data_IF_206603621239
#
_entry.id   IF_206603621239
#
_cell.length_a   1.000
_cell.length_b   1.000
_cell.length_c   1.000
_cell.angle_alpha   90.00
_cell.angle_beta   90.00
_cell.angle_gamma   90.00
#
_symmetry.space_group_name_H-M   'P 1'
#
loop_
_entity.id
_entity.type
_entity.pdbx_description
1 polymer ?
#
# COMPACT_ATOMS: atom_id res chain seq x y z
N UNK A 1 2.53 36.73 36.43
CA UNK A 1 2.33 35.23 36.08
C UNK A 1 2.53 34.66 34.99
N UNK A 2 3.39 33.91 35.18
CA UNK A 2 4.06 33.34 33.73
C UNK A 2 3.45 32.41 33.25
N UNK A 3 2.76 32.41 32.42
CA UNK A 3 2.16 31.27 31.22
C UNK A 3 3.29 29.84 30.91
N UNK A 4 3.21 29.35 31.98
CA UNK A 4 4.17 28.43 31.59
C UNK A 4 3.98 26.81 30.13
N UNK A 5 2.10 27.15 29.90
CA UNK A 5 1.62 26.40 28.72
C UNK A 5 2.44 26.52 28.02
N UNK A 6 3.02 27.76 27.05
CA UNK A 6 3.52 28.09 25.99
C UNK A 6 4.81 27.36 25.99
N UNK A 7 5.19 26.78 26.79
CA UNK A 7 6.28 25.93 26.72
C UNK A 7 6.08 24.09 26.16
N UNK A 8 4.85 23.86 26.19
CA UNK A 8 4.39 22.54 25.59
C UNK A 8 3.99 22.39 23.92
N UNK A 9 4.71 21.78 23.57
CA UNK A 9 4.92 21.76 22.13
C UNK A 9 3.93 21.25 21.35
N UNK A 10 2.98 22.59 20.52
CA UNK A 10 1.92 22.69 19.88
C UNK A 10 0.82 23.23 20.63
N UNK A 11 1.03 23.52 21.83
CA UNK A 11 0.17 24.70 22.24
C UNK A 11 0.72 26.09 21.92
N UNK A 12 -0.66 26.67 20.72
CA UNK A 12 -0.48 27.74 20.62
C UNK A 12 -1.20 29.05 21.12
N UNK A 13 -0.41 30.40 21.21
CA UNK A 13 -1.43 31.54 22.03
C UNK A 13 -2.65 31.29 22.43
N UNK A 14 -3.47 31.13 21.30
CA UNK A 14 -4.98 30.84 21.22
C UNK A 14 -5.28 29.73 22.22
N UNK A 15 -4.80 28.44 22.05
CA UNK A 15 -5.03 27.22 22.88
C UNK A 15 -4.64 27.57 24.47
N UNK A 16 -3.35 28.23 24.82
CA UNK A 16 -3.24 29.04 25.89
C UNK A 16 -4.01 29.27 26.73
N UNK A 17 -4.75 30.56 26.20
CA UNK A 17 -5.79 31.48 26.48
C UNK A 17 -6.81 30.48 26.69
N UNK A 18 -7.48 29.76 26.03
CA UNK A 18 -8.60 28.67 26.45
C UNK A 18 -8.57 27.69 27.35
N UNK A 19 -7.31 27.00 27.75
CA UNK A 19 -6.96 26.79 28.46
C UNK A 19 -6.77 27.62 29.83
N UNK A 20 -6.15 28.20 29.95
CA UNK A 20 -6.04 29.48 31.29
C UNK A 20 -7.84 29.67 31.63
N UNK A 21 -8.72 30.10 31.04
CA UNK A 21 -9.79 30.09 30.40
C UNK A 21 -10.53 29.39 31.48
N UNK A 22 -10.60 28.33 31.08
CA UNK A 22 -10.82 27.10 32.14
C UNK A 22 -10.15 26.77 32.70
N UNK A 23 -9.73 27.45 33.40
CA UNK A 23 -8.89 27.40 35.10
C UNK A 23 -7.57 26.34 34.96
N UNK A 24 -7.27 25.95 33.86
CA UNK A 24 -5.76 25.06 33.45
C UNK A 24 -4.98 25.95 33.09
N UNK A 25 -4.37 26.66 34.49
CA UNK A 25 -3.12 27.51 33.83
C UNK A 25 -1.61 27.37 34.42
N UNK A 26 -1.39 25.95 34.64
CA UNK A 26 -0.03 25.27 35.21
C UNK A 26 -0.12 23.84 34.42
N UNK A 27 1.52 23.29 34.33
CA UNK A 27 1.93 22.43 33.63
C UNK A 27 1.23 21.13 34.37
N UNK A 28 1.34 21.24 35.57
CA UNK A 28 0.53 19.98 36.42
C UNK A 28 -0.55 20.14 36.66
N UNK A 29 -1.48 21.10 36.66
CA UNK A 29 -3.16 20.98 36.46
C UNK A 29 -3.02 19.70 34.75
N UNK A 30 -2.37 20.51 33.62
CA UNK A 30 -3.05 20.03 32.17
C UNK A 30 -2.53 18.73 32.11
N UNK A 31 -1.07 17.84 33.06
CA UNK A 31 -0.58 16.90 33.15
C UNK A 31 -1.51 15.59 33.50
N UNK A 32 -2.35 16.20 34.78
CA UNK A 32 -3.18 15.53 35.73
C UNK A 32 -4.98 15.42 35.16
N UNK A 33 -5.03 16.57 34.08
CA UNK A 33 -6.66 16.70 32.83
C UNK A 33 -6.89 15.00 32.56
N UNK A 34 -8.35 15.47 32.52
CA UNK A 34 -8.62 14.20 31.47
C UNK A 34 -8.72 14.73 29.98
N UNK A 35 -8.56 13.34 28.97
CA UNK A 35 -8.99 14.14 27.78
C UNK A 35 -10.61 14.57 27.60
N UNK A 36 -11.61 13.78 28.44
CA UNK A 36 -12.69 14.28 28.49
C UNK A 36 -12.75 15.39 28.71
N UNK A 37 -12.11 16.28 29.54
CA UNK A 37 -12.36 17.32 30.66
C UNK A 37 -11.82 18.57 29.19
N UNK A 38 -10.83 17.87 28.84
CA UNK A 38 -9.94 18.85 27.24
C UNK A 38 -10.74 19.41 26.53
N UNK A 39 -11.61 17.91 26.25
CA UNK A 39 -12.50 18.29 24.65
C UNK A 39 -13.68 18.92 24.90
N UNK A 40 -14.21 19.34 26.63
CA UNK A 40 -15.21 20.18 27.25
C UNK A 40 -15.22 21.36 26.27
N UNK A 41 -13.45 22.10 26.08
CA UNK A 41 -13.26 23.14 26.07
C UNK A 41 -13.36 23.46 24.39
N UNK A 42 -14.38 24.24 23.87
CA UNK A 42 -14.85 24.35 22.41
C UNK A 42 -13.72 25.04 21.67
N UNK A 43 -13.04 24.11 21.01
CA UNK A 43 -11.74 24.33 20.04
C UNK A 43 -10.43 23.55 20.25
N UNK A 44 -10.77 22.55 21.41
CA UNK A 44 -9.29 21.55 21.47
C UNK A 44 -10.39 20.10 21.33
N UNK A 45 -9.69 19.48 20.03
CA UNK A 45 -10.08 18.41 19.49
C UNK A 45 -9.20 16.83 20.00
N UNK A 46 -9.57 15.55 20.31
CA UNK A 46 -9.23 14.70 21.41
C UNK A 46 -7.51 14.28 21.25
N UNK A 47 -7.30 14.34 19.79
CA UNK A 47 -6.20 13.91 19.48
C UNK A 47 -4.98 15.41 19.42
N UNK A 48 -5.42 16.53 20.00
CA UNK A 48 -4.74 17.07 20.83
C UNK A 48 -4.31 17.46 22.16
N UNK A 49 -5.39 17.23 22.76
CA UNK A 49 -5.39 16.77 24.33
C UNK A 49 -4.79 15.42 24.49
N UNK A 50 -4.69 14.63 24.02
CA UNK A 50 -3.50 13.66 24.10
C UNK A 50 -2.20 13.99 24.01
N UNK A 51 -1.81 14.93 23.20
CA UNK A 51 -0.32 15.07 22.35
C UNK A 51 0.03 16.52 23.77
N UNK A 52 -1.04 17.14 24.15
CA UNK A 52 -0.68 18.19 25.17
C UNK A 52 -0.59 17.22 26.92
N UNK A 53 -1.36 16.62 27.69
CA UNK A 53 -1.54 16.04 27.89
C UNK A 53 0.22 15.21 28.54
N UNK A 54 0.25 14.28 27.51
CA UNK A 54 1.90 13.54 27.30
C UNK A 54 2.94 14.21 27.31
N UNK A 55 2.97 15.48 26.61
CA UNK A 55 4.32 16.20 26.45
C UNK A 55 4.17 17.14 27.58
N UNK A 56 3.03 17.60 28.56
CA UNK A 56 3.03 18.15 29.82
C UNK A 56 3.91 17.29 30.85
N UNK A 57 3.13 16.11 30.97
CA UNK A 57 3.76 14.78 31.29
C UNK A 57 5.59 14.48 31.15
N UNK A 58 6.15 14.39 30.00
CA UNK A 58 7.18 14.36 29.42
C UNK A 58 8.38 15.70 30.32
N UNK A 59 7.44 16.75 30.52
CA UNK A 59 8.23 18.19 30.69
C UNK A 59 8.45 17.55 32.23
N UNK A 60 7.64 17.61 33.18
CA UNK A 60 7.66 17.44 34.34
C UNK A 60 8.53 16.40 34.71
N UNK A 61 8.68 14.92 34.19
CA UNK A 61 9.69 13.89 34.25
C UNK A 61 11.02 14.09 34.11
N UNK A 62 11.15 15.46 33.48
CA UNK A 62 12.58 15.47 33.06
C UNK A 62 13.06 14.44 31.80
N UNK A 63 12.67 13.40 31.74
CA UNK A 63 12.85 12.30 30.81
C UNK A 63 12.77 12.82 29.35
N UNK A 64 13.46 13.40 28.87
CA UNK A 64 13.77 13.50 27.23
C UNK A 64 13.73 11.83 26.60
N UNK A 65 12.14 11.72 26.08
CA UNK A 65 11.95 10.88 25.19
C UNK A 65 12.27 10.35 23.98
N UNK A 66 13.15 9.56 23.34
CA UNK A 66 13.27 8.77 21.99
C UNK A 66 11.82 8.30 21.95
N UNK A 67 11.03 8.76 20.83
CA UNK A 67 10.00 8.40 20.38
C UNK A 67 9.69 6.78 19.99
N UNK A 68 9.11 6.25 21.58
CA UNK A 68 8.48 4.81 21.06
C UNK A 68 6.89 5.75 20.15
N UNK A 69 6.39 5.18 19.29
CA UNK A 69 5.07 5.32 18.17
C UNK A 69 4.27 4.16 19.19
N UNK A 70 3.04 4.99 18.99
CA UNK A 70 1.69 3.94 19.47
C UNK A 70 0.77 3.66 18.17
N UNK A 71 1.14 2.38 17.64
CA UNK A 71 -0.11 2.03 16.47
C UNK A 71 -1.34 1.94 16.57
N UNK A 72 -1.58 3.34 15.62
CA UNK A 72 -2.70 2.80 14.87
C UNK A 72 -4.07 4.11 14.37
N UNK A 73 -4.13 3.51 13.22
CA UNK A 73 -5.47 3.95 12.48
C UNK A 73 -5.74 6.01 12.29
N UNK A 74 -5.63 5.71 10.90
CA UNK A 74 -6.85 6.97 10.14
C UNK A 74 -7.54 7.98 10.83
N UNK A 75 -7.71 8.97 9.96
CA UNK A 75 -8.22 9.20 8.62
C UNK A 75 -8.34 11.00 9.20
N UNK A 76 -7.60 11.75 8.02
CA UNK A 76 -8.25 11.93 6.48
C UNK A 76 -8.89 13.32 6.78
N UNK A 77 -7.98 14.25 6.15
CA UNK A 77 -8.22 15.68 5.30
C UNK A 77 -7.30 16.56 5.40
N UNK A 78 -6.96 17.30 4.40
CA UNK A 78 -6.25 18.45 3.79
C UNK A 78 -6.99 19.62 3.69
N UNK A 79 -6.00 20.89 3.52
CA UNK A 79 -5.28 21.41 2.76
C UNK A 79 -4.58 22.83 3.64
N UNK A 80 -2.98 22.55 2.85
CA UNK A 80 -2.43 23.81 2.40
C UNK A 80 -1.61 24.70 3.29
N UNK A 81 -0.80 25.38 3.52
CA UNK A 81 0.43 26.10 2.38
C UNK A 81 1.94 26.22 2.66
N UNK A 82 2.76 26.29 2.28
CA UNK A 82 4.13 27.03 2.12
C UNK A 82 4.86 26.90 2.96
N UNK A 83 6.63 27.28 2.84
CA UNK A 83 7.45 27.56 2.21
C UNK A 83 8.56 27.34 2.42
N UNK A 84 9.68 27.42 1.69
CA UNK A 84 11.07 27.61 2.00
C UNK A 84 12.04 27.12 2.84
N UNK A 85 13.25 26.46 2.69
CA UNK A 85 14.79 26.89 2.66
C UNK A 85 15.72 25.71 1.87
N UNK A 86 16.42 26.48 1.64
CA UNK A 86 17.66 26.09 0.94
C UNK A 86 19.33 25.87 1.54
N UNK A 87 19.92 24.99 1.64
CA UNK A 87 21.19 24.98 1.61
C UNK A 87 22.15 23.92 1.28
N UNK A 88 23.13 24.43 0.81
CA UNK A 88 24.31 23.50 0.30
C UNK A 88 25.18 23.07 1.17
N UNK A 89 26.26 22.29 0.22
CA UNK A 89 27.25 21.86 0.79
C UNK A 89 27.69 20.38 -0.13
N UNK A 90 28.65 20.40 -1.02
CA UNK A 90 30.01 20.74 -1.37
C UNK A 90 30.80 19.27 -0.07
N UNK A 91 31.57 18.50 -0.51
CA UNK A 91 32.94 18.22 -1.16
C UNK A 91 33.21 16.72 -0.27
N UNK A 92 33.51 16.17 -1.34
CA UNK A 92 35.02 15.40 -1.91
C UNK A 92 35.35 14.28 -2.31
N UNK A 93 36.01 14.64 -3.25
CA UNK A 93 37.38 13.16 -4.08
C UNK A 93 37.62 12.28 -2.96
N UNK A 94 38.06 10.98 -3.09
CA UNK A 94 39.03 10.42 -3.13
C UNK A 94 39.07 8.67 -4.17
N UNK A 95 40.39 9.02 -4.56
CA UNK A 95 40.43 7.74 -5.62
C UNK A 95 40.93 6.27 -5.09
N UNK A 96 40.88 5.27 -6.12
CA UNK A 96 42.16 3.98 -6.12
C UNK A 96 40.95 3.31 -5.09
N UNK A 97 41.37 1.78 -5.05
CA UNK A 97 42.16 0.93 -5.65
C UNK A 97 41.36 -0.30 -6.55
N UNK A 98 41.87 -0.85 -7.28
CA UNK A 98 41.17 -2.66 -7.51
C UNK A 98 42.22 -3.68 -6.65
N UNK A 99 41.49 -4.47 -6.50
CA UNK A 99 42.34 -5.99 -6.03
C UNK A 99 42.03 -6.87 -7.51
N UNK A 100 43.06 -7.09 -8.05
CA UNK A 100 43.12 -8.60 -8.53
C UNK A 100 42.79 -10.45 -8.08
N UNK A 101 42.93 -10.96 -9.28
CA UNK A 101 42.14 -12.60 -9.81
C UNK A 101 42.80 -13.45 -8.48
N UNK A 102 41.73 -13.93 -8.00
CA UNK A 102 42.46 -15.39 -6.71
C UNK A 102 41.31 -16.42 -7.73
N UNK A 103 42.33 -17.02 -8.92
CA UNK A 103 41.12 -18.36 -9.10
C UNK A 103 42.05 -19.68 -8.13
N UNK A 104 40.85 -20.07 -7.29
CA UNK A 104 40.69 -20.99 -6.41
C UNK A 104 39.91 -22.28 -7.40
N UNK A 105 40.43 -22.98 -7.53
CA UNK A 105 40.08 -24.91 -8.35
C UNK A 105 39.45 -25.39 -6.71
N UNK A 106 38.29 -26.00 -6.97
CA UNK A 106 37.90 -26.95 -5.90
C UNK A 106 37.48 -28.35 -6.11
N UNK A 107 37.71 -29.66 -5.55
CA UNK A 107 37.25 -30.76 -6.96
C UNK A 107 35.85 -31.25 -6.93
N UNK A 108 35.61 -31.72 -7.79
CA UNK A 108 34.71 -32.36 -8.33
C UNK A 108 34.03 -33.64 -7.00
N UNK A 109 32.96 -33.20 -6.77
CA UNK A 109 32.14 -34.78 -6.20
C UNK A 109 31.02 -35.06 -6.88
N UNK A 110 30.65 -36.20 -7.35
CA UNK A 110 29.55 -37.24 -7.12
C UNK A 110 28.72 -36.64 -7.60
N UNK A 111 27.86 -37.27 -8.63
CA UNK A 111 26.46 -37.29 -9.02
C UNK A 111 25.70 -38.23 -8.53
N UNK A 112 24.99 -37.76 -7.74
CA UNK A 112 23.35 -38.52 -7.23
C UNK A 112 22.33 -37.68 -8.12
N UNK A 113 22.18 -39.22 -9.42
CA UNK A 113 21.23 -38.82 -9.76
C UNK A 113 19.62 -39.03 -9.60
N UNK A 114 19.10 -37.67 -9.05
CA UNK A 114 17.54 -37.21 -8.49
C UNK A 114 16.90 -37.02 -10.04
N UNK A 115 16.06 -37.86 -10.47
CA UNK A 115 15.03 -37.64 -11.39
C UNK A 115 14.66 -36.26 -11.73
N UNK A 116 14.38 -35.43 -12.40
CA UNK A 116 13.73 -34.52 -12.84
C UNK A 116 12.60 -34.01 -12.31
N UNK A 117 11.82 -33.84 -11.27
CA UNK A 117 10.57 -33.24 -11.11
C UNK A 117 10.53 -32.18 -11.43
N UNK A 118 9.77 -32.07 -12.58
CA UNK A 118 9.01 -30.94 -13.37
C UNK A 118 8.46 -29.37 -12.74
N UNK A 119 9.59 -29.06 -12.74
CA UNK A 119 9.26 -27.48 -11.65
C UNK A 119 8.10 -26.97 -12.87
N UNK A 120 7.21 -26.72 -11.41
CA UNK A 120 6.01 -25.82 -12.30
C UNK A 120 6.53 -24.79 -13.10
N UNK A 121 5.94 -24.75 -14.42
CA UNK A 121 6.20 -23.86 -15.46
C UNK A 121 5.96 -22.59 -14.75
N UNK A 122 7.13 -22.13 -14.39
CA UNK A 122 7.26 -20.42 -13.67
C UNK A 122 6.80 -19.79 -15.34
N UNK A 123 5.57 -19.21 -14.95
CA UNK A 123 5.29 -18.31 -15.66
C UNK A 123 6.40 -16.92 -15.82
N UNK A 124 7.02 -17.00 -17.31
CA UNK A 124 7.61 -15.79 -17.50
C UNK A 124 7.22 -14.36 -17.29
N UNK A 125 7.37 -14.37 -15.54
CA UNK A 125 7.03 -12.42 -15.81
C UNK A 125 7.85 -11.95 -17.12
N UNK A 126 7.18 -10.70 -17.52
CA UNK A 126 7.72 -10.09 -18.61
C UNK A 126 8.80 -9.73 -18.36
N UNK A 127 10.04 -9.94 -18.54
CA UNK A 127 10.95 -9.37 -18.47
C UNK A 127 11.47 -7.77 -18.77
N UNK A 128 11.01 -7.26 -18.06
CA UNK A 128 10.96 -5.55 -18.18
C UNK A 128 12.53 -5.29 -17.74
N UNK A 129 13.25 -5.81 -18.87
CA UNK A 129 14.69 -4.80 -19.21
C UNK A 129 14.58 -3.71 -18.50
N UNK A 130 15.25 -3.42 -18.13
CA UNK A 130 15.61 -1.31 -17.55
C UNK A 130 15.81 -0.53 -18.77
N UNK A 131 16.20 -1.09 -19.85
CA UNK A 131 16.11 -0.38 -21.03
C UNK A 131 14.61 0.40 -21.63
N UNK A 132 14.11 1.37 -20.95
CA UNK A 132 12.84 1.53 -21.59
C UNK A 132 13.76 3.13 -22.40
N UNK A 133 13.05 3.28 -23.83
CA UNK A 133 13.55 3.85 -24.68
C UNK A 133 13.96 5.28 -24.21
N UNK A 134 15.20 5.69 -24.40
CA UNK A 134 15.43 7.44 -23.79
C UNK A 134 14.46 8.37 -24.54
N UNK A 135 13.99 9.00 -23.55
CA UNK A 135 12.93 10.66 -24.56
C UNK A 135 14.18 11.23 -24.77
N UNK A 136 14.19 12.73 -25.95
CA UNK A 136 15.28 13.15 -26.23
C UNK A 136 14.85 14.25 -25.53
N UNK A 137 16.36 14.93 -25.01
CA UNK A 137 15.95 16.07 -23.71
C UNK A 137 15.59 17.23 -23.96
N UNK A 138 15.45 17.52 -25.22
CA UNK A 138 14.23 18.67 -25.61
C UNK A 138 12.68 18.41 -25.32
N UNK A 139 12.33 17.13 -26.01
CA UNK A 139 10.74 16.37 -25.50
C UNK A 139 10.60 16.72 -23.63
N UNK A 140 11.66 16.15 -23.58
CA UNK A 140 11.78 16.23 -21.57
C UNK A 140 11.23 17.12 -21.05
N UNK A 141 11.42 18.26 -21.75
CA UNK A 141 11.26 19.35 -21.12
C UNK A 141 9.94 20.42 -21.42
N UNK A 142 9.22 19.74 -22.23
CA UNK A 142 7.38 20.31 -22.73
C UNK A 142 6.59 18.93 -21.68
N UNK A 143 7.38 17.98 -21.06
CA UNK A 143 6.41 17.10 -20.11
C UNK A 143 6.77 17.96 -18.68
N UNK A 144 5.62 17.96 -17.84
CA UNK A 144 5.27 18.17 -16.22
C UNK A 144 6.45 17.94 -15.76
N UNK A 145 6.75 18.93 -14.73
CA UNK A 145 8.23 18.18 -13.77
C UNK A 145 7.76 17.15 -13.19
N UNK A 146 6.60 16.64 -12.83
CA UNK A 146 5.88 15.88 -11.57
C UNK A 146 6.03 14.45 -12.81
N UNK A 147 5.61 14.35 -13.96
CA UNK A 147 5.99 13.34 -15.42
C UNK A 147 7.15 12.97 -15.08
N UNK A 148 7.81 13.98 -15.60
CA UNK A 148 9.31 14.02 -15.40
C UNK A 148 10.05 13.07 -14.30
N UNK A 149 9.36 13.24 -13.02
CA UNK A 149 9.93 12.51 -11.98
C UNK A 149 9.61 10.87 -12.32
N UNK A 150 8.18 10.58 -12.33
CA UNK A 150 7.51 9.45 -12.69
C UNK A 150 8.47 8.94 -13.49
N UNK A 151 8.72 9.01 -14.69
CA UNK A 151 9.32 8.47 -15.73
C UNK A 151 10.97 8.30 -15.84
N UNK A 152 11.50 8.97 -14.46
CA UNK A 152 13.09 8.28 -14.15
C UNK A 152 13.06 7.53 -12.69
N UNK A 153 11.66 7.49 -11.95
CA UNK A 153 11.83 6.31 -11.26
C UNK A 153 11.99 4.67 -11.90
N UNK A 154 12.96 4.28 -11.10
CA UNK A 154 13.06 2.58 -11.53
C UNK A 154 12.31 1.61 -11.61
N UNK A 155 12.08 0.92 -12.44
CA UNK A 155 10.54 -0.46 -12.19
C UNK A 155 10.75 -0.79 -10.87
N UNK A 156 12.55 -0.71 -10.37
CA UNK A 156 12.51 -1.69 -9.20
C UNK A 156 11.47 -0.70 -7.64
N UNK A 157 11.42 0.85 -7.91
CA UNK A 157 11.20 1.53 -7.09
C UNK A 157 9.40 1.12 -7.16
N UNK A 158 8.79 1.35 -7.93
CA UNK A 158 7.64 1.40 -8.24
C UNK A 158 6.87 0.40 -7.84
N UNK A 159 7.96 -0.97 -8.21
CA UNK A 159 7.19 -2.33 -7.54
C UNK A 159 7.03 -2.14 -6.11
N UNK A 160 7.76 -1.46 -5.28
CA UNK A 160 7.29 -0.56 -3.61
C UNK A 160 6.46 0.64 -3.77
N UNK A 161 5.53 1.12 -4.57
CA UNK A 161 4.82 1.84 -4.38
C UNK A 161 3.84 1.31 -3.70
N UNK A 162 3.08 2.43 -3.36
CA UNK A 162 1.63 2.26 -2.88
C UNK A 162 0.45 2.16 -4.17
N UNK A 163 -0.65 1.61 -4.02
CA UNK A 163 -1.25 1.77 -5.21
C UNK A 163 -2.07 3.09 -5.32
N UNK A 164 -2.22 3.61 -4.02
CA UNK A 164 -2.70 4.95 -4.25
C UNK A 164 -1.95 6.06 -4.99
N UNK A 165 -0.41 5.80 -5.01
CA UNK A 165 0.60 6.17 -5.53
C UNK A 165 0.44 5.84 -7.10
N UNK A 166 0.41 4.57 -7.38
CA UNK A 166 0.32 3.85 -8.62
C UNK A 166 -0.62 4.61 -9.25
N UNK A 167 -1.72 5.00 -9.18
CA UNK A 167 -2.88 5.10 -9.44
C UNK A 167 -2.35 7.14 -10.02
N UNK A 168 -2.02 7.10 -9.22
CA UNK A 168 -1.93 8.71 -9.22
C UNK A 168 -0.88 9.20 -10.47
N UNK A 169 0.02 8.26 -10.53
CA UNK A 169 0.91 8.29 -11.78
C UNK A 169 0.34 8.14 -12.59
N UNK A 170 -0.33 7.52 -13.06
CA UNK A 170 -1.28 7.32 -14.48
C UNK A 170 -2.22 8.32 -14.61
N UNK A 171 -3.07 9.07 -13.57
CA UNK A 171 -3.61 10.38 -13.32
C UNK A 171 -2.73 11.42 -13.81
N UNK A 172 -1.01 11.40 -14.30
CA UNK A 172 -0.23 12.22 -14.15
C UNK A 172 0.60 12.12 -15.73
N UNK A 173 0.44 11.00 -15.82
CA UNK A 173 1.17 10.31 -17.23
C UNK A 173 0.12 10.13 -18.62
N UNK A 174 -1.30 10.13 -18.34
CA UNK A 174 -2.03 10.14 -19.15
C UNK A 174 -2.15 11.39 -19.85
N UNK A 175 -2.15 12.64 -18.86
CA UNK A 175 -2.75 13.79 -20.10
C UNK A 175 -1.10 14.20 -20.50
N UNK A 176 -0.41 14.08 -20.36
CA UNK A 176 1.34 14.00 -20.86
C UNK A 176 1.57 13.41 -22.27
N UNK A 177 1.25 12.23 -22.60
CA UNK A 177 1.00 11.25 -23.37
C UNK A 177 0.64 12.02 -24.34
N UNK A 178 -0.90 12.44 -24.63
CA UNK A 178 -1.82 13.17 -25.92
C UNK A 178 -0.43 15.27 -26.49
N UNK A 179 0.29 14.97 -25.48
CA UNK A 179 0.90 16.06 -25.76
C UNK A 179 2.17 16.51 -26.79
N UNK A 180 2.11 14.67 -27.43
CA UNK A 180 3.33 14.45 -28.50
C UNK A 180 1.92 13.86 -29.76
N UNK A 181 2.77 13.98 -30.93
CA UNK A 181 2.30 13.71 -32.14
C UNK A 181 2.83 13.22 -33.11
N UNK A 182 2.25 11.73 -32.79
CA UNK A 182 2.49 10.46 -33.54
C UNK A 182 3.54 10.69 -35.13
N UNK A 183 3.02 12.04 -35.50
CA UNK A 183 3.78 11.95 -37.48
C UNK A 183 4.81 12.37 -37.16
N UNK A 184 5.50 12.72 -35.69
CA UNK A 184 7.20 12.98 -36.02
C UNK A 184 8.08 11.62 -35.12
N UNK A 185 8.93 11.50 -35.73
CA UNK A 185 9.63 10.25 -35.29
C UNK A 185 10.31 10.10 -33.34
N UNK A 186 10.41 11.35 -33.23
CA UNK A 186 10.97 11.78 -31.95
C UNK A 186 9.79 11.56 -30.85
N UNK A 187 8.88 12.80 -31.37
CA UNK A 187 7.75 12.06 -30.60
C UNK A 187 7.01 10.80 -30.28
N UNK A 188 6.71 10.08 -31.42
CA UNK A 188 6.61 8.37 -31.16
C UNK A 188 7.48 8.08 -30.56
N UNK A 189 8.65 7.86 -30.52
CA UNK A 189 9.69 7.58 -29.72
C UNK A 189 9.14 7.77 -28.15
N UNK A 190 8.68 9.27 -27.56
CA UNK A 190 8.76 9.48 -26.51
C UNK A 190 7.05 9.10 -25.98
N UNK A 191 5.95 9.13 -27.14
CA UNK A 191 4.99 7.97 -26.82
C UNK A 191 5.05 6.97 -26.22
N UNK A 192 5.68 6.40 -27.26
CA UNK A 192 6.37 4.45 -26.62
C UNK A 192 6.82 4.79 -25.65
N UNK A 193 8.03 5.27 -25.15
CA UNK A 193 8.61 5.22 -23.68
C UNK A 193 7.65 5.64 -22.17
N UNK A 194 6.46 6.62 -22.62
CA UNK A 194 5.56 6.93 -21.78
C UNK A 194 4.55 5.73 -21.53
N UNK A 195 3.90 5.11 -22.91
CA UNK A 195 3.18 3.72 -22.87
C UNK A 195 3.53 2.34 -22.43
N UNK A 196 4.89 2.45 -23.00
CA UNK A 196 5.91 1.46 -21.75
C UNK A 196 5.30 1.30 -19.80
N UNK A 197 5.37 2.59 -19.64
CA UNK A 197 5.93 3.34 -17.96
C UNK A 197 4.37 2.64 -17.91
N UNK A 198 3.23 3.39 -18.82
CA UNK A 198 1.83 3.37 -18.05
C UNK A 198 1.59 1.90 -17.64
N UNK A 199 1.97 1.33 -19.04
CA UNK A 199 1.27 -0.43 -19.16
C UNK A 199 1.96 -1.06 -17.70
N UNK A 200 2.99 -0.80 -17.90
CA UNK A 200 3.65 -1.50 -16.56
C UNK A 200 2.97 -1.04 -15.13
N UNK A 201 2.86 0.21 -15.11
CA UNK A 201 2.61 0.78 -13.79
C UNK A 201 0.66 0.00 -13.50
N UNK A 202 0.07 0.10 -14.87
CA UNK A 202 -1.21 -0.60 -14.85
C UNK A 202 -1.22 -2.21 -14.54
N UNK A 203 -0.65 -2.95 -15.11
CA UNK A 203 -0.20 -4.25 -14.47
C UNK A 203 0.12 -4.34 -13.31
N UNK A 204 1.06 -2.94 -12.39
CA UNK A 204 1.73 -3.42 -11.13
C UNK A 204 0.28 -3.17 -10.23
N UNK A 205 -1.04 -2.30 -10.43
CA UNK A 205 -2.35 -1.96 -10.31
C UNK A 205 -2.79 -3.04 -10.27
N UNK A 206 -2.74 -3.69 -11.34
CA UNK A 206 -3.80 -5.09 -11.21
C UNK A 206 -3.52 -6.26 -10.41
N UNK A 207 -2.04 -6.22 -10.56
CA UNK A 207 -1.66 -7.10 -9.12
C UNK A 207 -1.74 -7.05 -7.85
N UNK A 208 -1.57 -5.46 -7.93
CA UNK A 208 -2.38 -5.38 -6.44
C UNK A 208 -3.53 -5.45 -6.42
N UNK A 209 -4.99 -5.45 -7.01
CA UNK A 209 -5.61 -5.73 -7.01
C UNK A 209 -6.26 -7.32 -6.85
N UNK A 210 -5.40 -7.76 -7.48
CA UNK A 210 -5.69 -9.11 -7.54
C UNK A 210 -5.04 -10.19 -6.03
N UNK A 211 -4.15 -9.46 -5.58
CA UNK A 211 -3.25 -10.02 -4.35
C UNK A 211 -4.54 -9.83 -2.82
N UNK A 212 -4.89 -8.22 -3.41
CA UNK A 212 -5.99 -7.70 -1.98
C UNK A 212 -7.21 -8.41 -2.28
N UNK A 213 -7.42 -8.76 -3.46
CA UNK A 213 -9.08 -9.94 -3.50
C UNK A 213 -8.49 -11.33 -3.09
N UNK A 214 -7.14 -11.90 -3.44
CA UNK A 214 -6.59 -12.95 -2.60
C UNK A 214 -6.79 -13.30 -0.91
N UNK A 215 -6.22 -12.14 -0.27
CA UNK A 215 -6.16 -12.20 0.78
C UNK A 215 -7.38 -12.08 1.44
N UNK A 216 -8.62 -10.78 0.78
CA UNK A 216 -9.96 -11.01 0.89
C UNK A 216 -10.57 -12.19 0.88
N UNK A 217 -10.47 -13.36 -0.12
CA UNK A 217 -10.74 -14.14 0.17
C UNK A 217 -10.48 -15.31 0.91
N UNK A 218 -8.92 -14.98 1.21
CA UNK A 218 -8.75 -16.54 2.42
C UNK A 218 -9.47 -15.75 3.91
N UNK A 219 -9.67 -14.30 4.37
CA UNK A 219 -9.88 -14.10 5.43
C UNK A 219 -11.61 -14.30 5.52
N UNK A 220 -12.33 -13.58 4.37
CA UNK A 220 -13.36 -13.59 4.46
C UNK A 220 -14.38 -15.25 4.19
N UNK A 221 -13.77 -16.28 3.33
CA UNK A 221 -13.97 -17.07 2.73
C UNK A 221 -13.41 -18.31 3.20
N UNK A 222 -12.14 -18.81 2.94
CA UNK A 222 -11.49 -19.82 2.99
C UNK A 222 -11.33 -20.45 4.57
N UNK A 223 -11.18 -19.43 5.57
CA UNK A 223 -10.93 -19.30 6.75
C UNK A 223 -12.56 -19.55 7.51
N UNK A 224 -13.08 -18.95 7.16
CA UNK A 224 -14.80 -19.29 7.93
C UNK A 224 -15.41 -20.78 8.02
N UNK A 225 -14.75 -20.94 5.94
CA UNK A 225 -15.37 -22.43 5.95
C UNK A 225 -14.43 -23.63 6.19
N UNK A 226 -13.84 -23.28 6.74
CA UNK A 226 -12.65 -23.93 7.44
C UNK A 226 -13.00 -24.47 9.17
N UNK A 227 -13.88 -23.29 9.10
CA UNK A 227 -14.31 -23.16 11.10
C UNK A 227 -15.95 -23.29 10.75
N UNK A 228 -16.19 -24.06 9.39
CA UNK A 228 -17.20 -24.65 9.26
C UNK A 228 -18.55 -23.43 9.13
N UNK A 229 -18.07 -22.75 9.17
CA UNK A 229 -19.55 -21.24 9.06
C UNK A 229 -20.53 -21.79 7.86
N UNK A 230 -19.72 -22.21 6.95
CA UNK A 230 -20.26 -22.95 5.40
C UNK A 230 -20.84 -24.03 5.31
N UNK A 231 -20.83 -25.08 6.36
CA UNK A 231 -21.01 -26.36 5.89
C UNK A 231 -22.13 -26.83 6.08
N UNK A 232 -23.36 -26.16 5.89
CA UNK A 232 -24.57 -26.11 5.45
C UNK A 232 -24.89 -26.04 3.82
N UNK A 233 -24.10 -24.81 3.35
CA UNK A 233 -24.03 -25.21 2.15
C UNK A 233 -22.81 -26.13 1.42
N UNK A 234 -22.21 -26.88 2.12
CA UNK A 234 -21.28 -27.37 1.49
C UNK A 234 -21.41 -29.09 1.66
N UNK A 235 -22.47 -29.34 2.23
CA UNK A 235 -23.04 -30.24 2.69
C UNK A 235 -24.16 -30.66 1.61
N UNK A 236 -24.77 -29.46 0.83
CA UNK A 236 -25.41 -29.63 -0.33
C UNK A 236 -24.88 -30.22 -1.29
N UNK A 237 -23.81 -30.32 -1.42
CA UNK A 237 -22.76 -30.27 -2.66
C UNK A 237 -23.20 -31.33 -3.49
N UNK A 238 -24.47 -32.55 -3.20
CA UNK A 238 -24.14 -33.56 -3.76
C UNK A 238 -25.39 -33.75 -4.33
N UNK A 239 -25.14 -34.46 -5.83
CA UNK A 239 -26.40 -34.80 -6.65
C UNK A 239 -26.43 -33.38 -7.76
N UNK A 240 -27.51 -33.11 -7.81
CA UNK A 240 -27.74 -32.15 -8.78
C UNK A 240 -27.15 -30.66 -8.49
N UNK A 241 -26.51 -30.59 -7.14
CA UNK A 241 -26.09 -29.27 -6.60
C UNK A 241 -24.27 -28.79 -6.23
N UNK A 242 -24.52 -28.34 -7.32
CA UNK A 242 -22.96 -27.77 -8.18
C UNK A 242 -21.52 -26.46 -7.34
N UNK A 243 -20.94 -26.48 -7.01
CA UNK A 243 -20.08 -25.89 -6.81
C UNK A 243 -20.43 -24.42 -6.75
N UNK A 244 -20.89 -24.37 -8.32
CA UNK A 244 -21.55 -22.42 -8.91
C UNK A 244 -22.53 -22.52 -7.74
N UNK A 245 -23.17 -23.32 -7.55
CA UNK A 245 -24.58 -23.13 -6.63
C UNK A 245 -24.41 -22.56 -5.33
N UNK A 246 -23.23 -23.54 -5.06
CA UNK A 246 -22.82 -23.34 -3.26
C UNK A 246 -21.83 -21.78 -3.54
N UNK A 247 -21.32 -21.81 -3.99
CA UNK A 247 -20.98 -20.50 -4.38
C UNK A 247 -21.42 -18.93 -4.21
N UNK A 248 -22.76 -19.51 -5.23
CA UNK A 248 -23.83 -18.28 -4.75
C UNK A 248 -24.49 -18.43 -3.45
N UNK A 249 -24.47 -19.29 -3.10
CA UNK A 249 -25.66 -19.55 -1.59
C UNK A 249 -24.60 -19.02 -0.91
N UNK A 250 -23.20 -19.07 -0.71
CA UNK A 250 -22.25 -18.40 0.49
C UNK A 250 -22.27 -17.26 0.06
N UNK A 251 -22.04 -16.62 -1.13
CA UNK A 251 -22.13 -15.17 -1.45
C UNK A 251 -23.99 -14.90 -1.22
N UNK A 252 -25.04 -14.83 -0.91
CA UNK A 252 -25.82 -14.44 -0.86
C UNK A 252 -25.83 -14.69 0.76
N UNK A 253 -25.02 -15.89 1.42
CA UNK A 253 -25.64 -15.55 3.03
C UNK A 253 -24.16 -14.38 3.29
N UNK A 254 -23.35 -14.26 2.31
CA UNK A 254 -22.05 -12.98 2.99
C UNK A 254 -23.11 -11.58 3.31
N UNK A 255 -22.17 -10.86 4.50
CA UNK A 255 -23.04 -10.12 4.59
C UNK A 255 -23.08 -8.41 3.45
N UNK A 256 -23.92 -7.41 3.29
CA UNK A 256 -23.90 -6.74 2.31
C UNK A 256 -22.32 -5.76 2.19
N UNK A 257 -21.73 -5.58 3.31
CA UNK A 257 -20.53 -4.78 3.76
C UNK A 257 -19.28 -5.30 2.96
N UNK A 258 -19.21 -6.87 3.52
CA UNK A 258 -17.97 -7.78 2.91
C UNK A 258 -18.48 -7.95 1.35
N UNK A 259 -19.64 -7.74 1.02
CA UNK A 259 -19.83 -7.91 -0.89
C UNK A 259 -19.12 -6.62 -0.93
N UNK A 260 -19.46 -5.60 -0.30
CA UNK A 260 -18.75 -4.36 -1.28
C UNK A 260 -17.23 -3.66 -0.86
N UNK A 261 -16.85 -4.22 -0.29
CA UNK A 261 -15.09 -4.78 0.14
C UNK A 261 -14.46 -5.29 -1.10
N UNK A 262 -14.95 -6.11 -1.53
CA UNK A 262 -14.46 -6.95 -2.91
C UNK A 262 -14.19 -6.61 -3.69
N UNK A 263 -12.90 -6.28 -4.31
CA UNK A 263 -12.28 -5.52 -5.59
C UNK A 263 -12.86 -5.57 -6.91
N UNK A 264 -13.29 -6.50 -7.17
CA UNK A 264 -13.89 -7.09 -8.24
C UNK A 264 -15.84 -7.23 -8.36
N UNK A 265 -16.00 -7.36 -9.61
CA UNK A 265 -17.43 -7.63 -9.87
C UNK A 265 -18.22 -8.70 -9.03
N UNK A 266 -19.16 -9.01 -8.31
CA UNK A 266 -19.81 -10.01 -8.24
C UNK A 266 -19.71 -11.23 -8.42
N UNK A 267 -19.91 -11.23 -9.73
CA UNK A 267 -19.74 -12.59 -10.69
C UNK A 267 -17.84 -13.01 -10.61
N UNK A 268 -17.17 -11.87 -10.49
CA UNK A 268 -15.77 -12.52 -10.21
C UNK A 268 -15.48 -13.24 -8.52
N UNK A 269 -16.39 -12.49 -7.82
CA UNK A 269 -16.41 -13.26 -6.36
C UNK A 269 -16.93 -15.00 -6.33
N UNK A 270 -18.14 -14.32 -6.94
CA UNK A 270 -18.98 -16.12 -6.81
C UNK A 270 -17.59 -17.25 -7.47
N UNK A 271 -16.98 -16.76 -8.29
CA UNK A 271 -16.08 -17.65 -9.04
C UNK A 271 -14.48 -17.92 -7.99
N UNK A 272 -14.62 -16.83 -7.32
CA UNK A 272 -13.11 -17.09 -6.26
C UNK A 272 -13.79 -18.15 -5.27
N UNK A 273 -15.11 -17.83 -5.08
CA UNK A 273 -15.61 -18.51 -3.78
C UNK A 273 -15.53 -19.99 -4.45
N UNK A 274 -16.36 -20.16 -5.80
CA UNK A 274 -16.40 -21.49 -6.47
C UNK A 274 -15.17 -22.25 -6.70
N UNK A 275 -13.58 -21.64 -6.62
CA UNK A 275 -12.64 -21.71 -6.78
C UNK A 275 -11.80 -22.36 -5.52
N UNK A 276 -12.06 -21.75 -4.38
CA UNK A 276 -11.92 -21.82 -2.72
C UNK A 276 -12.46 -23.77 -2.52
N UNK A 277 -14.12 -23.11 -2.99
CA UNK A 277 -14.71 -24.92 -2.78
C UNK A 277 -14.10 -25.98 -3.59
N UNK A 278 -13.81 -25.58 -4.82
CA UNK A 278 -12.85 -26.81 -5.46
C UNK A 278 -11.53 -26.99 -4.99
N UNK A 279 -10.94 -26.41 -4.37
CA UNK A 279 -9.90 -26.79 -4.24
C UNK A 279 -9.89 -27.17 -2.84
N UNK A 280 -10.83 -27.04 -1.62
CA UNK A 280 -11.18 -27.16 -0.41
C UNK A 280 -11.83 -28.96 -0.21
N UNK A 281 -12.44 -29.18 -1.33
CA UNK A 281 -13.36 -29.97 -1.63
C UNK A 281 -13.48 -30.88 -3.00
N UNK A 282 -12.43 -31.35 -3.33
CA UNK A 282 -12.35 -31.93 -4.76
C UNK A 282 -13.05 -32.89 -4.99
N UNK A 283 -13.10 -33.96 -4.07
CA UNK A 283 -14.21 -35.05 -4.14
C UNK A 283 -15.66 -34.88 -4.38
N UNK A 284 -16.18 -34.22 -3.73
CA UNK A 284 -17.59 -33.76 -3.69
C UNK A 284 -17.45 -32.52 -4.91
N UNK A 285 -16.73 -31.85 -5.59
CA UNK A 285 -16.96 -31.42 -7.21
C UNK A 285 -16.70 -32.17 -8.11
N UNK A 286 -16.30 -33.51 -7.54
CA UNK A 286 -16.41 -34.18 -9.04
C UNK A 286 -17.50 -35.20 -9.28
N UNK A 287 -17.89 -35.67 -8.35
CA UNK A 287 -19.11 -36.35 -8.57
C UNK A 287 -20.54 -35.40 -9.06
N UNK A 288 -20.55 -34.32 -8.86
CA UNK A 288 -21.29 -32.61 -10.16
C UNK A 288 -21.15 -33.26 -11.15
N UNK A 289 -19.57 -33.42 -11.64
CA UNK A 289 -19.47 -33.85 -13.07
C UNK A 289 -20.02 -34.70 -14.04
N UNK A 290 -20.06 -36.04 -13.07
CA UNK A 290 -20.78 -37.69 -13.58
C UNK A 290 -21.94 -37.40 -13.70
N UNK A 291 -22.57 -36.64 -13.05
CA UNK A 291 -24.22 -36.68 -13.33
C UNK A 291 -24.68 -35.47 -14.58
N UNK A 292 -24.14 -35.20 -15.04
CA UNK A 292 -24.20 -33.45 -16.13
C UNK A 292 -23.80 -34.41 -17.57
#
# INVERSE_FOLDING_TARGET
MSNNLKKVKGIGSKAAALLNDAGINSLEKLSQASIKELTVIKGIGKTSAEKWIAAAKELMDGRSYKKSVPEKRSTGKRPTQSKTAKKKSKSSTVKKSSPTKTVRKTPVKSATKRSPQSKPKRTSEPDFSDKAQPIASFLVKRISKKAQKILHISYNSMKRESLKNLQKYVQILNPERIKFDPSFPDEKNAILAIDEKLRFIENLILHYKENEADVFIEENVAIPMEQGEFNEYINRLSGYYGPENAAMDIYDDLGRRTKKSYPYSDVAFIRAIEKVIKKKYPDKAKLYQKNK
#
